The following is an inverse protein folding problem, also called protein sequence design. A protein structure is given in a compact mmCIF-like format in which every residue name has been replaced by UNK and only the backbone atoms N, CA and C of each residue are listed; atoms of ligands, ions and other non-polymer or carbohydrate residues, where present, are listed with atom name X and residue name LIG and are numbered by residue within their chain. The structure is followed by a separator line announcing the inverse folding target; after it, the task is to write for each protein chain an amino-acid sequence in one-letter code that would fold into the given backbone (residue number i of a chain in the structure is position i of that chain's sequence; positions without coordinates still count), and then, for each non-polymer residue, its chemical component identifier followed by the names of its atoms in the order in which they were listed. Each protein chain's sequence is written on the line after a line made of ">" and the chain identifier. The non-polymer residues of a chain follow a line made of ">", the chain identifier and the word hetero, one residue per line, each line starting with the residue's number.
data_IF_741917662354
#
_entry.id   IF_741917662354
#
_cell.length_a   1.000
_cell.length_b   1.000
_cell.length_c   1.000
_cell.angle_alpha   90.00
_cell.angle_beta   90.00
_cell.angle_gamma   90.00
#
_symmetry.space_group_name_H-M   'P 1'
#
loop_
_entity.id
_entity.type
_entity.pdbx_description
1 polymer ?
#
# COMPACT_ATOMS: atom_id res chain seq x y z
N UNK A 1 40.19 20.12 25.43
CA UNK A 1 38.50 20.39 24.99
C UNK A 1 37.40 19.15 25.39
N UNK A 2 37.83 18.34 25.53
CA UNK A 2 37.47 16.98 26.33
C UNK A 2 35.95 16.95 27.68
N UNK A 3 36.46 18.25 28.40
CA UNK A 3 35.72 18.45 29.41
C UNK A 3 33.84 18.88 29.10
N UNK A 4 34.21 19.56 28.18
CA UNK A 4 32.89 20.62 27.81
C UNK A 4 31.61 19.60 26.84
N UNK A 5 32.31 18.64 26.68
CA UNK A 5 31.15 17.21 25.95
C UNK A 5 30.77 16.17 27.36
N UNK A 6 31.15 15.91 28.19
CA UNK A 6 31.27 15.23 29.11
C UNK A 6 30.17 15.46 30.08
N UNK A 7 30.24 17.09 30.02
CA UNK A 7 29.13 17.43 30.55
C UNK A 7 27.70 18.09 30.10
N UNK A 8 27.81 18.42 28.88
CA UNK A 8 26.63 17.97 28.15
C UNK A 8 25.86 16.78 27.91
N UNK A 9 26.60 15.50 27.87
CA UNK A 9 26.08 14.25 28.43
C UNK A 9 25.47 14.32 29.34
N UNK A 10 25.99 14.28 30.38
CA UNK A 10 25.52 14.35 31.81
C UNK A 10 24.25 15.13 31.71
N UNK A 11 24.28 16.24 31.13
CA UNK A 11 23.56 17.29 31.23
C UNK A 11 22.33 16.31 30.77
N UNK A 12 22.07 15.94 29.05
CA UNK A 12 21.61 15.58 28.38
C UNK A 12 20.93 13.96 29.35
N UNK A 13 21.30 13.39 29.96
CA UNK A 13 20.67 12.45 30.65
C UNK A 13 19.98 12.38 31.39
N UNK A 14 20.67 13.46 32.80
CA UNK A 14 19.56 13.68 33.78
C UNK A 14 18.26 14.32 32.89
N UNK A 15 18.48 15.15 32.02
CA UNK A 15 17.15 15.57 30.94
C UNK A 15 16.23 14.42 30.20
N UNK A 16 16.81 13.48 29.99
CA UNK A 16 16.30 12.36 29.52
C UNK A 16 15.61 10.92 30.82
N UNK A 17 16.26 11.05 32.33
CA UNK A 17 15.52 10.35 32.89
C UNK A 17 14.71 10.98 33.64
N UNK A 18 14.11 12.76 33.28
CA UNK A 18 13.05 12.99 33.90
C UNK A 18 12.19 13.20 32.85
N UNK A 19 12.38 13.09 31.74
CA UNK A 19 11.67 12.98 30.57
C UNK A 19 10.60 11.40 30.61
N UNK A 20 11.61 10.61 30.91
CA UNK A 20 10.89 8.72 31.50
C UNK A 20 10.26 9.04 32.09
N UNK A 21 10.25 9.63 33.34
CA UNK A 21 9.61 10.11 34.12
C UNK A 21 8.19 10.51 34.23
N UNK A 22 8.44 11.66 33.83
CA UNK A 22 7.20 12.48 33.16
C UNK A 22 6.21 11.25 31.68
N UNK A 23 7.01 11.32 31.16
CA UNK A 23 6.21 10.87 29.86
C UNK A 23 6.38 8.84 29.81
N UNK A 24 6.84 8.41 30.47
CA UNK A 24 6.98 6.39 30.40
C UNK A 24 8.33 6.18 29.49
N UNK A 25 9.20 5.32 29.77
CA UNK A 25 9.98 4.74 29.21
C UNK A 25 9.77 4.69 27.74
N UNK A 26 10.91 5.23 26.90
CA UNK A 26 10.77 5.07 25.22
C UNK A 26 10.38 6.58 25.01
N UNK A 27 9.97 7.45 25.98
CA UNK A 27 9.49 8.64 25.44
C UNK A 27 10.46 9.49 24.52
N UNK A 28 12.02 9.47 24.88
CA UNK A 28 13.01 10.07 23.89
C UNK A 28 14.05 8.03 23.68
N UNK A 29 14.24 8.27 22.85
CA UNK A 29 15.50 6.51 21.98
C UNK A 29 16.44 7.54 21.18
N UNK A 30 17.59 7.09 20.84
CA UNK A 30 18.29 7.11 20.36
C UNK A 30 17.76 6.42 18.68
N UNK A 31 18.18 7.19 17.67
CA UNK A 31 17.30 6.42 16.58
C UNK A 31 18.38 4.93 16.01
N UNK A 32 19.74 4.53 16.67
CA UNK A 32 20.49 3.96 16.29
C UNK A 32 20.25 2.55 17.09
N UNK A 33 19.66 2.92 18.08
CA UNK A 33 19.39 1.98 19.37
C UNK A 33 17.96 0.70 18.90
N UNK A 34 16.94 1.95 17.95
CA UNK A 34 15.80 1.47 17.07
C UNK A 34 16.21 1.15 15.74
N UNK A 35 16.69 1.27 15.43
CA UNK A 35 17.46 0.67 14.22
C UNK A 35 16.66 -1.33 13.95
N UNK A 36 17.13 -1.81 14.91
CA UNK A 36 16.47 -2.89 15.25
C UNK A 36 14.65 -3.25 15.03
N UNK A 37 14.18 -2.26 15.22
CA UNK A 37 12.73 -1.71 15.59
C UNK A 37 12.25 -1.14 13.88
N UNK A 38 12.95 -0.53 13.22
CA UNK A 38 12.70 0.26 11.97
C UNK A 38 12.25 -0.73 10.91
N UNK A 39 12.24 -2.08 10.90
CA UNK A 39 11.50 -3.11 9.77
C UNK A 39 10.05 -2.36 10.06
N UNK A 40 9.97 -1.82 9.05
CA UNK A 40 8.34 -1.27 8.49
C UNK A 40 7.66 -2.54 8.01
N UNK A 41 6.66 -3.17 8.74
CA UNK A 41 5.82 -4.05 8.46
C UNK A 41 5.12 -3.63 7.00
N UNK A 42 4.74 -4.46 6.42
CA UNK A 42 3.81 -4.34 5.15
C UNK A 42 2.80 -4.71 5.12
N UNK A 43 1.81 -5.03 4.06
CA UNK A 43 0.80 -5.74 3.54
C UNK A 43 1.11 -5.44 2.28
N UNK A 44 1.40 -7.01 0.85
CA UNK A 44 0.98 -6.34 0.22
C UNK A 44 -0.33 -5.96 -0.47
N UNK A 45 0.00 -5.70 -1.83
CA UNK A 45 -1.27 -4.41 -2.61
C UNK A 45 -2.16 -5.37 -3.18
N UNK A 46 -2.03 -7.00 -3.59
CA UNK A 46 -2.37 -7.89 -4.46
C UNK A 46 -1.63 -7.63 -6.12
N UNK A 47 -1.09 -6.81 -6.62
CA UNK A 47 -0.37 -6.59 -7.39
C UNK A 47 1.56 -6.31 -7.29
N UNK A 48 2.45 -7.33 -7.76
CA UNK A 48 3.49 -7.50 -7.32
C UNK A 48 4.64 -6.38 -7.95
N UNK A 49 3.88 -5.76 -9.32
CA UNK A 49 4.38 -4.52 -9.91
C UNK A 49 4.52 -3.23 -8.70
N UNK A 50 3.13 -3.17 -8.20
CA UNK A 50 2.84 -2.01 -7.09
C UNK A 50 3.85 -2.31 -6.02
N UNK A 51 3.53 -3.37 -5.55
CA UNK A 51 4.58 -4.03 -4.63
C UNK A 51 5.96 -3.45 -4.58
N UNK A 52 6.68 -3.58 -5.31
CA UNK A 52 7.74 -3.32 -5.90
C UNK A 52 7.96 -1.59 -6.29
N UNK A 53 7.04 -1.23 -6.79
CA UNK A 53 6.85 0.13 -6.87
C UNK A 53 7.11 1.20 -5.73
N UNK A 54 6.58 0.61 -4.21
CA UNK A 54 6.23 0.89 -3.28
C UNK A 54 7.60 0.74 -2.48
N UNK A 55 8.53 -0.20 -2.97
CA UNK A 55 9.82 -0.46 -2.27
C UNK A 55 10.21 -1.19 -1.24
N UNK A 56 9.23 -1.30 -0.27
CA UNK A 56 8.81 -2.12 0.55
C UNK A 56 8.33 -3.69 0.45
N UNK A 57 7.43 -3.80 -0.65
CA UNK A 57 6.96 -5.14 -0.98
C UNK A 57 5.40 -5.21 -0.03
N UNK A 58 4.70 -3.82 0.01
CA UNK A 58 3.65 -3.77 0.04
C UNK A 58 3.54 -1.89 0.28
N UNK A 59 1.89 -1.82 0.97
CA UNK A 59 1.48 -0.36 1.80
C UNK A 59 1.59 -0.84 3.46
N UNK A 60 2.79 0.39 3.93
CA UNK A 60 3.17 0.04 5.63
C UNK A 60 2.26 0.35 6.44
N UNK A 61 2.19 -0.94 7.46
CA UNK A 61 1.13 -0.54 8.77
C UNK A 61 1.19 0.88 9.20
N UNK A 62 0.10 1.15 9.87
CA UNK A 62 0.27 2.08 10.86
C UNK A 62 -0.06 3.56 10.18
N UNK A 63 -0.25 3.73 8.80
CA UNK A 63 0.15 4.80 8.29
C UNK A 63 -1.29 4.92 7.46
N UNK A 64 -0.98 6.45 6.83
CA UNK A 64 -2.47 7.08 5.75
C UNK A 64 -2.15 7.11 4.40
N UNK A 65 -2.73 6.56 3.78
CA UNK A 65 -2.46 6.27 2.44
C UNK A 65 -3.46 7.07 1.79
N UNK A 66 -3.33 8.04 0.30
CA UNK A 66 -4.26 8.54 -0.45
C UNK A 66 -4.31 7.92 -1.76
N UNK A 67 -5.37 6.96 -2.09
CA UNK A 67 -5.99 6.83 -3.68
C UNK A 67 -6.20 7.31 -4.26
N UNK A 68 -5.56 8.12 -5.58
CA UNK A 68 -6.42 9.12 -6.09
C UNK A 68 -6.82 9.07 -7.82
N UNK A 69 -7.46 9.39 -8.12
CA UNK A 69 -7.41 9.39 -9.92
C UNK A 69 -8.44 9.57 -10.18
N UNK A 70 -9.02 9.88 -11.70
CA UNK A 70 -10.20 10.13 -12.55
C UNK A 70 -11.39 8.95 -12.11
N UNK A 71 -12.72 9.32 -12.17
CA UNK A 71 -13.73 8.50 -12.41
C UNK A 71 -13.14 7.22 -13.41
N UNK A 72 -13.66 5.81 -12.67
CA UNK A 72 -13.34 4.27 -13.35
C UNK A 72 -11.97 4.32 -13.75
N UNK A 73 -10.96 4.81 -13.02
CA UNK A 73 -9.39 4.35 -12.83
C UNK A 73 -9.26 3.02 -12.25
N UNK A 74 -9.85 2.44 -11.72
CA UNK A 74 -9.69 1.28 -10.49
C UNK A 74 -9.14 1.93 -9.15
N UNK A 75 -9.50 2.95 -8.81
CA UNK A 75 -9.26 2.93 -7.51
C UNK A 75 -9.78 2.49 -6.19
N UNK A 76 -11.09 1.98 -6.10
CA UNK A 76 -11.50 0.92 -5.26
C UNK A 76 -11.27 -0.65 -5.63
N UNK A 77 -11.03 -0.86 -6.38
CA UNK A 77 -10.46 -2.33 -7.02
C UNK A 77 -9.33 -2.07 -6.18
N UNK A 78 -8.18 -1.62 -6.59
CA UNK A 78 -6.81 -1.29 -5.78
C UNK A 78 -7.24 -1.84 -4.17
N UNK A 79 -7.94 -0.77 -3.44
CA UNK A 79 -8.18 -0.72 -2.47
C UNK A 79 -9.15 -2.07 -1.91
N UNK A 80 -9.60 -2.65 -2.59
CA UNK A 80 -10.44 -4.23 -2.63
C UNK A 80 -9.70 -5.40 -2.33
N UNK A 81 -8.32 -4.66 -3.74
CA UNK A 81 -7.61 -5.66 -3.33
C UNK A 81 -6.56 -6.19 -1.91
N UNK A 82 -6.04 -5.19 -1.76
CA UNK A 82 -5.58 -4.52 -0.42
C UNK A 82 -6.23 -5.27 0.77
N UNK A 83 -7.42 -5.10 1.00
CA UNK A 83 -8.47 -5.67 2.19
C UNK A 83 -8.29 -7.08 1.62
N UNK A 84 -8.28 -7.96 0.34
CA UNK A 84 -7.97 -9.12 0.60
C UNK A 84 -6.68 -10.00 0.60
N UNK A 85 -5.41 -8.86 0.84
CA UNK A 85 -4.71 -9.21 1.22
C UNK A 85 -4.12 -9.26 2.56
N UNK A 86 -5.37 -8.09 3.40
CA UNK A 86 -5.31 -8.52 4.64
C UNK A 86 -5.71 -9.31 5.15
N UNK A 87 -6.85 -9.82 4.77
CA UNK A 87 -7.57 -11.15 5.21
C UNK A 87 -7.33 -12.55 5.02
N UNK A 88 -6.51 -12.55 3.58
CA UNK A 88 -5.58 -13.94 3.97
C UNK A 88 -4.63 -13.97 4.56
N UNK A 89 -4.56 -12.88 5.76
CA UNK A 89 -3.58 -13.12 6.47
C UNK A 89 -4.15 -12.82 7.99
N UNK A 90 -5.27 -13.12 8.09
CA UNK A 90 -6.24 -13.30 9.30
C UNK A 90 -6.52 -11.93 9.56
N UNK A 91 -6.55 -10.64 8.86
CA UNK A 91 -6.23 -9.54 9.58
C UNK A 91 -7.91 -8.86 9.66
N UNK A 92 -8.49 -8.11 10.37
CA UNK A 92 -9.74 -7.82 10.05
C UNK A 92 -9.52 -5.85 9.60
N UNK A 93 -10.85 -6.14 8.49
CA UNK A 93 -10.94 -4.86 7.64
C UNK A 93 -12.41 -4.03 7.99
N UNK A 94 -12.42 -3.31 7.55
CA UNK A 94 -13.09 -1.74 7.44
C UNK A 94 -13.35 -1.21 6.64
N UNK A 95 -14.38 -0.90 6.00
CA UNK A 95 -14.97 0.00 4.45
C UNK A 95 -16.38 0.73 4.92
N UNK A 96 -15.62 2.20 4.97
CA UNK A 96 -16.24 3.50 5.19
C UNK A 96 -17.23 3.39 3.60
N UNK A 97 -18.09 2.86 3.14
CA UNK A 97 -19.12 3.34 1.95
C UNK A 97 -19.57 4.85 1.75
N UNK A 98 -18.89 5.53 2.23
CA UNK A 98 -19.73 7.01 1.62
C UNK A 98 -20.48 7.69 0.67
N UNK A 99 -20.08 6.79 -0.70
CA UNK A 99 -20.70 6.79 -1.98
C UNK A 99 -21.93 6.08 -1.97
N UNK A 100 -22.19 5.15 -1.20
CA UNK A 100 -23.15 3.44 -0.89
C UNK A 100 -23.20 3.02 -2.67
N UNK A 101 -22.01 3.02 -2.68
CA UNK A 101 -21.18 2.33 -4.09
C UNK A 101 -20.84 1.24 -4.09
N UNK A 102 -20.32 0.52 -2.99
CA UNK A 102 -19.83 -1.19 -2.68
C UNK A 102 -20.79 -2.21 -3.62
N UNK A 103 -20.60 -2.92 -4.13
CA UNK A 103 -20.81 -4.20 -5.27
C UNK A 103 -20.00 -5.27 -4.01
N UNK A 104 -20.83 -6.23 -3.25
CA UNK A 104 -20.59 -7.07 -2.66
C UNK A 104 -19.93 -8.52 -3.69
N UNK A 105 -21.24 -8.47 -4.83
CA UNK A 105 -20.34 -9.72 -6.10
C UNK A 105 -18.62 -9.55 -6.36
N UNK A 106 -18.91 -7.47 -6.76
CA UNK A 106 -17.50 -8.09 -6.99
C UNK A 106 -16.36 -7.59 -6.12
N UNK A 107 -16.52 -7.42 -5.35
CA UNK A 107 -15.44 -7.42 -3.49
C UNK A 107 -15.27 -9.00 -3.76
N UNK A 108 -16.68 -10.13 -3.60
CA UNK A 108 -16.51 -11.21 -3.63
C UNK A 108 -15.32 -12.12 -4.55
N UNK A 109 -15.08 -11.57 -5.71
CA UNK A 109 -14.79 -11.86 -7.48
C UNK A 109 -13.34 -11.46 -7.03
N UNK A 110 -13.00 -10.38 -6.49
CA UNK A 110 -11.40 -9.95 -5.96
C UNK A 110 -11.12 -10.75 -5.34
N UNK A 111 -11.91 -11.31 -4.20
CA UNK A 111 -11.21 -12.16 -3.26
C UNK A 111 -11.22 -11.98 -1.81
N UNK A 112 -12.20 -10.93 -1.96
CA UNK A 112 -12.37 -10.65 -0.29
C UNK A 112 -13.70 -11.29 0.33
N UNK A 113 -12.95 -11.49 1.61
CA UNK A 113 -13.86 -12.54 2.15
C UNK A 113 -15.07 -11.21 2.91
N UNK A 114 -16.43 -11.36 2.37
CA UNK A 114 -17.59 -10.28 2.42
C UNK A 114 -18.54 -10.86 3.44
N UNK A 115 -18.15 -11.36 4.15
CA UNK A 115 -18.88 -12.77 5.52
C UNK A 115 -18.28 -11.45 6.56
N UNK A 116 -16.62 -11.62 6.67
CA UNK A 116 -16.07 -10.48 7.62
C UNK A 116 -15.30 -9.20 7.08
N UNK A 117 -16.37 -8.95 6.54
CA UNK A 117 -15.97 -7.22 6.22
C UNK A 117 -16.83 -6.05 6.64
N UNK A 118 -16.35 -5.38 8.29
CA UNK A 118 -17.31 -4.62 8.49
C UNK A 118 -17.24 -3.42 7.50
N UNK A 119 -18.15 -3.18 7.17
CA UNK A 119 -19.27 -2.17 6.30
C UNK A 119 -19.82 -0.98 7.15
N UNK A 120 -19.75 0.14 6.64
CA UNK A 120 -20.28 1.28 7.22
C UNK A 120 -20.95 2.09 6.22
N UNK A 121 -22.33 2.76 6.79
CA UNK A 121 -22.44 3.91 5.34
C UNK A 121 -23.12 4.96 5.66
N UNK A 122 -22.24 5.96 6.24
CA UNK A 122 -22.24 7.11 7.01
C UNK A 122 -23.11 7.63 6.32
N UNK A 123 -24.19 9.10 7.17
CA UNK A 123 -24.96 9.91 6.81
C UNK A 123 -24.10 11.36 6.05
N UNK A 124 -22.94 11.46 7.03
CA UNK A 124 -22.33 12.47 6.71
C UNK A 124 -20.66 12.36 7.05
N UNK A 125 -20.16 13.71 6.56
CA UNK A 125 -18.32 13.24 6.78
C UNK A 125 -17.74 13.33 8.12
N UNK A 126 -18.74 13.74 9.15
CA UNK A 126 -17.91 14.16 10.73
C UNK A 126 -18.36 12.40 11.16
N UNK A 127 -19.85 11.64 11.03
CA UNK A 127 -20.26 10.44 10.84
C UNK A 127 -19.02 9.13 10.47
N UNK A 128 -18.74 9.76 9.76
CA UNK A 128 -17.73 8.72 9.06
C UNK A 128 -16.56 8.95 9.66
N UNK A 129 -15.96 9.72 9.88
CA UNK A 129 -14.75 10.21 10.35
C UNK A 129 -14.47 9.81 11.75
N UNK A 130 -15.62 9.96 12.61
CA UNK A 130 -15.90 9.13 14.04
C UNK A 130 -16.38 7.81 14.01
N UNK A 131 -16.70 7.25 13.27
CA UNK A 131 -16.38 5.72 13.02
C UNK A 131 -15.10 5.35 12.55
N UNK A 132 -14.48 6.03 11.75
CA UNK A 132 -12.97 5.44 11.15
C UNK A 132 -12.02 5.83 12.60
N UNK A 133 -12.51 6.74 13.36
CA UNK A 133 -11.17 7.00 14.60
C UNK A 133 -11.36 5.91 15.60
N UNK A 134 -12.74 5.48 15.99
CA UNK A 134 -13.36 4.64 16.65
C UNK A 134 -13.40 2.97 16.91
N UNK A 135 -12.72 2.52 15.04
CA UNK A 135 -12.51 1.39 14.83
C UNK A 135 -11.12 1.19 14.70
N UNK A 136 -10.46 2.47 14.34
CA UNK A 136 -8.80 2.95 14.40
C UNK A 136 -8.16 2.64 16.02
N UNK A 137 -9.09 3.48 16.93
CA UNK A 137 -8.58 2.98 18.25
C UNK A 137 -8.75 2.11 18.93
N UNK A 138 -9.72 0.87 18.72
CA UNK A 138 -9.86 -0.65 19.07
C UNK A 138 -8.42 -0.99 18.76
N UNK A 139 -8.14 -0.87 18.15
CA UNK A 139 -6.78 -1.66 17.96
C UNK A 139 -6.50 -3.13 17.31
N UNK A 140 -8.46 -3.29 17.08
CA UNK A 140 -8.59 -4.47 16.64
C UNK A 140 -8.29 -4.91 14.76
N UNK A 141 -8.21 -3.68 14.12
CA UNK A 141 -9.10 -3.50 12.88
C UNK A 141 -7.46 -3.37 12.06
N UNK A 142 -7.19 -3.60 11.02
CA UNK A 142 -5.83 -4.15 10.35
C UNK A 142 -5.97 -2.81 8.98
N UNK A 143 -6.93 -2.68 8.71
CA UNK A 143 -7.09 -1.53 7.33
C UNK A 143 -8.65 -1.49 7.33
N UNK A 144 -8.69 -0.02 6.98
CA UNK A 144 -9.60 0.81 7.04
C UNK A 144 -9.80 1.48 5.85
N UNK A 145 -11.00 1.24 4.93
CA UNK A 145 -11.09 2.24 3.22
C UNK A 145 -11.89 3.31 3.83
N UNK A 146 -11.83 4.55 3.20
CA UNK A 146 -13.16 5.73 2.96
C UNK A 146 -13.05 6.05 1.64
N UNK A 147 -14.34 5.42 1.07
CA UNK A 147 -14.43 5.55 -0.04
C UNK A 147 -15.52 6.95 -0.40
N UNK A 148 -15.47 7.39 -1.09
CA UNK A 148 -14.42 8.43 -1.23
C UNK A 148 -14.72 9.80 0.04
N UNK A 149 -13.39 10.54 -0.23
CA UNK A 149 -13.40 11.46 0.58
C UNK A 149 -14.27 12.91 -0.08
N UNK A 150 -14.34 12.79 -1.14
CA UNK A 150 -15.56 13.65 -2.17
C UNK A 150 -16.61 13.43 -1.48
N UNK A 151 -17.63 12.64 -1.24
CA UNK A 151 -18.97 12.05 -0.59
C UNK A 151 -18.74 12.44 0.80
N UNK A 152 -17.80 12.73 2.07
CA UNK A 152 -17.41 12.90 3.08
C UNK A 152 -18.21 14.50 3.37
N UNK A 153 -19.44 14.91 2.82
CA UNK A 153 -20.04 16.10 2.99
C UNK A 153 -20.68 16.77 5.00
N UNK A 154 -19.90 17.87 4.88
CA UNK A 154 -20.43 17.91 6.66
C UNK A 154 -21.39 18.65 6.56
N UNK A 155 -22.35 17.95 7.94
CA UNK A 155 -23.60 18.20 8.47
C UNK A 155 -24.14 19.48 8.12
N UNK A 156 -23.22 20.51 8.66
CA UNK A 156 -23.58 21.72 8.34
C UNK A 156 -23.86 22.23 6.47
N UNK A 157 -23.17 21.31 5.97
CA UNK A 157 -23.93 21.32 4.27
C UNK A 157 -24.85 20.69 3.76
N UNK A 158 -25.16 19.29 4.57
CA UNK A 158 -26.91 18.79 4.21
C UNK A 158 -27.68 19.52 4.75
N UNK A 159 -27.59 19.72 6.17
CA UNK A 159 -28.40 20.38 7.21
C UNK A 159 -28.90 22.51 6.08
N UNK A 160 -27.99 22.62 5.48
CA UNK A 160 -28.06 24.36 5.01
C UNK A 160 -29.39 23.84 3.67
N UNK A 161 -29.58 25.15 3.16
CA UNK A 161 -30.67 25.45 1.86
C UNK A 161 -30.04 24.78 0.71
N UNK A 162 -30.40 24.59 -0.14
CA UNK A 162 -30.13 24.67 -1.50
C UNK A 162 -29.55 26.14 -1.99
N UNK A 163 -28.53 25.96 -2.60
CA UNK A 163 -27.60 27.19 -2.78
C UNK A 163 -26.63 28.29 -1.55
N UNK A 164 -26.99 28.05 -0.46
CA UNK A 164 -25.97 28.20 1.13
C UNK A 164 -24.53 27.97 0.21
N UNK A 165 -23.19 29.03 0.33
CA UNK A 165 -22.03 28.75 0.49
C UNK A 165 -21.51 28.43 1.65
N UNK A 166 -21.04 27.14 1.33
CA UNK A 166 -20.50 26.33 2.28
C UNK A 166 -18.76 26.05 1.90
N UNK A 167 -18.53 27.00 1.42
CA UNK A 167 -16.57 27.12 1.19
C UNK A 167 -15.72 26.48 2.32
N UNK A 168 -15.13 25.54 1.72
CA UNK A 168 -13.96 25.31 2.71
C UNK A 168 -14.36 24.11 3.90
N UNK A 169 -15.40 23.89 4.11
CA UNK A 169 -16.14 23.34 5.72
C UNK A 169 -15.11 21.77 5.30
N UNK A 170 -15.58 21.11 4.14
CA UNK A 170 -14.68 19.91 4.20
C UNK A 170 -13.23 19.76 4.20
N UNK A 171 -12.74 20.82 3.43
CA UNK A 171 -11.27 21.01 4.12
C UNK A 171 -11.08 21.24 5.72
N UNK A 172 -11.72 21.70 6.30
CA UNK A 172 -11.66 22.19 7.84
C UNK A 172 -11.61 20.81 8.68
N UNK A 173 -12.94 19.98 8.20
CA UNK A 173 -13.25 18.76 8.79
C UNK A 173 -12.29 17.62 8.25
N UNK A 174 -11.69 17.86 7.20
CA UNK A 174 -10.60 16.60 6.82
C UNK A 174 -8.89 17.27 7.84
N UNK A 175 -8.87 18.55 7.74
CA UNK A 175 -8.08 19.01 8.73
C UNK A 175 -8.12 18.74 10.66
N UNK A 176 -9.39 18.47 10.53
CA UNK A 176 -9.59 18.35 12.34
C UNK A 176 -9.30 16.74 12.07
N UNK A 177 -10.18 16.04 11.38
CA UNK A 177 -9.85 14.80 11.42
C UNK A 177 -8.56 14.02 11.42
N UNK A 178 -7.54 13.99 10.40
CA UNK A 178 -6.71 13.42 10.31
C UNK A 178 -5.44 13.67 10.96
N UNK A 179 -5.48 15.23 11.97
CA UNK A 179 -5.00 15.72 13.12
C UNK A 179 -4.51 14.43 14.16
N UNK A 180 -6.45 14.13 14.11
CA UNK A 180 -6.95 13.48 15.70
C UNK A 180 -6.05 11.74 15.14
N UNK A 181 -6.74 11.66 13.96
CA UNK A 181 -6.76 9.88 13.33
C UNK A 181 -4.98 9.53 13.11
N UNK A 182 -3.88 10.46 12.42
CA UNK A 182 -2.84 10.06 12.79
C UNK A 182 -1.86 9.55 13.76
N UNK A 183 -1.78 9.78 14.96
CA UNK A 183 -1.42 9.68 16.14
C UNK A 183 -1.91 8.35 16.35
N UNK A 184 -3.59 7.89 16.49
CA UNK A 184 -3.84 6.42 16.69
C UNK A 184 -3.55 5.76 15.51
N UNK A 185 -4.03 5.75 14.40
CA UNK A 185 -3.29 5.14 13.18
C UNK A 185 -1.71 4.32 13.62
N UNK A 186 -1.31 5.98 13.90
CA UNK A 186 0.39 4.88 14.10
C UNK A 186 0.85 3.80 15.16
N UNK A 187 -0.34 4.03 16.15
CA UNK A 187 -0.32 3.27 17.49
C UNK A 187 -0.74 2.31 17.37
N UNK A 188 -2.12 2.16 16.47
CA UNK A 188 -2.83 0.84 16.03
C UNK A 188 -2.29 -0.10 15.01
N UNK A 189 -1.11 0.15 14.51
CA UNK A 189 -0.65 -0.27 13.37
C UNK A 189 -1.55 -0.59 12.18
N UNK A 190 -2.99 0.06 12.32
CA UNK A 190 -3.92 0.26 11.26
C UNK A 190 -3.44 0.47 9.87
N UNK A 191 -4.16 0.12 9.14
CA UNK A 191 -3.66 0.81 7.74
C UNK A 191 -5.27 1.55 7.57
N UNK A 192 -5.24 2.99 6.91
CA UNK A 192 -5.90 3.82 6.61
C UNK A 192 -5.87 4.59 5.55
N UNK A 193 -6.68 3.89 4.64
CA UNK A 193 -7.05 4.31 2.76
C UNK A 193 -7.99 4.80 2.86
N UNK A 194 -7.55 6.31 2.15
CA UNK A 194 -8.43 7.48 1.50
C UNK A 194 -8.22 7.46 -0.16
N UNK A 195 -9.40 7.32 -0.25
CA UNK A 195 -10.21 7.05 -1.73
C UNK A 195 -10.26 8.57 -2.52
N UNK A 196 -9.71 9.47 -3.33
CA UNK A 196 -9.88 10.44 -3.34
C UNK A 196 -9.95 10.59 -4.95
N UNK A 197 -11.42 11.40 -5.61
CA UNK A 197 -11.50 11.93 -6.89
C UNK A 197 -10.54 12.99 -6.76
N UNK A 198 -10.58 13.17 -8.36
CA UNK A 198 -9.77 14.40 -9.05
C UNK A 198 -10.56 15.56 -9.16
N UNK A 199 -10.37 16.84 -9.50
CA UNK A 199 -11.32 18.13 -10.04
C UNK A 199 -10.32 18.85 -10.58
N UNK A 200 -10.86 19.56 -11.62
CA UNK A 200 -10.10 20.64 -11.71
C UNK A 200 -10.34 22.50 -11.61
N UNK A 201 -8.82 22.63 -11.41
CA UNK A 201 -9.26 24.07 -11.02
C UNK A 201 -9.03 25.20 -11.94
N UNK A 202 -10.79 25.50 -12.09
CA UNK A 202 -11.03 27.00 -13.19
C UNK A 202 -9.79 27.80 -13.06
N UNK A 203 -9.64 28.31 -14.29
CA UNK A 203 -8.30 29.27 -14.33
C UNK A 203 -6.88 28.91 -14.43
N UNK A 204 -6.28 27.65 -14.17
CA UNK A 204 -5.27 27.58 -14.00
C UNK A 204 -4.57 27.64 -15.61
N UNK A 205 -3.96 28.83 -16.01
CA UNK A 205 -3.11 28.89 -17.33
C UNK A 205 -2.15 28.10 -17.40
N UNK A 206 -1.53 27.47 -16.55
CA UNK A 206 -0.17 27.39 -16.47
C UNK A 206 0.30 26.38 -15.20
N UNK A 207 0.62 24.69 -15.65
CA UNK A 207 0.62 24.09 -14.31
C UNK A 207 0.08 22.87 -14.27
N UNK A 208 -0.40 22.08 -13.56
CA UNK A 208 -1.36 21.26 -13.72
C UNK A 208 -2.40 21.54 -13.11
N UNK A 209 -3.63 21.68 -13.51
CA UNK A 209 -5.15 22.36 -13.28
C UNK A 209 -5.39 21.27 -12.12
N UNK A 210 -5.51 19.89 -11.66
CA UNK A 210 -6.06 18.43 -11.11
C UNK A 210 -5.34 18.97 -10.21
N UNK A 211 -6.79 18.59 -8.79
CA UNK A 211 -6.21 18.41 -7.16
C UNK A 211 -7.24 17.58 -7.00
N UNK A 212 -7.05 17.23 -5.84
CA UNK A 212 -7.74 16.03 -5.09
C UNK A 212 -8.85 16.94 -4.21
N UNK A 213 -10.08 16.43 -3.81
CA UNK A 213 -11.32 17.14 -2.92
C UNK A 213 -10.51 16.99 -1.25
N UNK A 214 -11.21 17.59 -0.15
CA UNK A 214 -11.09 17.86 1.07
C UNK A 214 -9.82 18.54 1.22
N UNK A 215 -9.42 19.45 0.10
CA UNK A 215 -8.51 20.53 0.89
C UNK A 215 -6.69 20.09 0.37
N UNK A 216 -6.03 20.16 1.43
CA UNK A 216 -4.23 20.12 1.38
C UNK A 216 -4.27 18.68 2.58
N UNK A 217 -5.32 18.78 3.45
CA UNK A 217 -4.12 17.94 4.62
C UNK A 217 -4.03 16.86 4.29
N UNK A 218 -4.58 15.69 3.30
CA UNK A 218 -4.29 14.49 2.86
C UNK A 218 -2.72 14.78 2.08
N UNK A 219 -2.75 15.40 1.43
CA UNK A 219 -0.96 15.89 0.79
C UNK A 219 0.02 15.99 1.65
N UNK A 220 -0.74 16.47 3.11
CA UNK A 220 0.77 16.42 3.86
C UNK A 220 0.83 15.44 5.36
N UNK A 221 -0.83 14.15 5.63
CA UNK A 221 -1.06 13.71 6.41
C UNK A 221 -0.39 12.22 5.86
N UNK A 222 -1.01 11.92 4.46
CA UNK A 222 -0.68 10.87 3.66
C UNK A 222 1.29 10.26 4.05
N UNK A 223 1.30 8.98 3.94
CA UNK A 223 2.76 8.69 4.07
C UNK A 223 2.92 8.02 2.17
N UNK A 224 2.00 7.50 1.72
CA UNK A 224 1.96 6.97 0.84
C UNK A 224 1.15 7.98 -0.16
N UNK A 225 1.06 8.37 -1.43
CA UNK A 225 0.03 8.85 -2.13
C UNK A 225 0.18 8.64 -3.82
N UNK A 226 -0.90 7.67 -4.26
CA UNK A 226 -1.16 7.03 -5.30
C UNK A 226 -2.09 7.43 -6.33
N UNK A 227 -1.32 7.83 -7.53
CA UNK A 227 -1.94 8.54 -8.56
C UNK A 227 -2.37 6.98 -9.33
N UNK A 228 -3.88 6.24 -9.97
CA UNK A 228 -4.19 5.79 -10.35
C UNK A 228 -4.83 6.05 -11.85
N UNK A 229 -4.49 6.09 -12.75
CA UNK A 229 -4.72 6.09 -14.25
C UNK A 229 -5.15 5.08 -14.99
N UNK A 230 -6.30 5.13 -16.04
CA UNK A 230 -6.36 4.04 -17.08
C UNK A 230 -6.09 4.21 -18.37
N UNK A 231 -4.67 3.73 -18.72
CA UNK A 231 -3.97 4.22 -19.67
C UNK A 231 -4.14 3.51 -20.97
N UNK A 232 -4.82 2.09 -21.29
CA UNK A 232 -5.22 1.78 -22.41
C UNK A 232 -6.70 0.99 -22.11
N UNK A 233 -7.19 0.72 -23.29
CA UNK A 233 -8.40 -0.70 -22.94
C UNK A 233 -7.88 -1.99 -23.26
N UNK A 234 -8.30 -2.85 -23.06
CA UNK A 234 -8.15 -4.20 -23.14
C UNK A 234 -9.37 -4.64 -23.53
N UNK A 235 -9.08 -5.41 -24.68
CA UNK A 235 -9.98 -6.10 -26.20
C UNK A 235 -9.79 -7.73 -25.97
N UNK A 236 -10.36 -8.66 -26.18
CA UNK A 236 -10.24 -9.73 -26.34
C UNK A 236 -11.99 -10.37 -27.59
N UNK A 237 -11.59 -10.49 -28.56
CA UNK A 237 -12.79 -10.83 -29.40
C UNK A 237 -13.33 -9.59 -30.01
N UNK A 238 -13.04 -8.22 -29.77
CA UNK A 238 -13.43 -7.56 -30.32
C UNK A 238 -14.08 -6.50 -29.27
N UNK A 239 -14.24 -7.27 -28.11
CA UNK A 239 -14.79 -7.10 -27.22
C UNK A 239 -14.16 -6.10 -25.71
N UNK A 240 -14.49 -5.30 -24.76
CA UNK A 240 -13.56 -4.36 -23.85
C UNK A 240 -14.12 -5.84 -22.96
N UNK A 241 -12.53 -6.33 -22.45
CA UNK A 241 -12.62 -7.37 -21.39
C UNK A 241 -11.81 -6.28 -19.95
N UNK A 242 -11.46 -4.72 -20.02
CA UNK A 242 -10.62 -4.23 -18.53
C UNK A 242 -9.91 -3.87 -19.22
N UNK A 243 -9.33 -2.97 -18.78
CA UNK A 243 -8.13 -2.29 -18.76
C UNK A 243 -7.04 -2.09 -18.26
N UNK A 244 -5.37 -1.65 -19.12
CA UNK A 244 -4.64 -1.57 -18.76
C UNK A 244 -4.18 -0.50 -17.12
N UNK A 245 -4.04 -0.70 -16.29
CA UNK A 245 -4.00 1.22 -15.12
C UNK A 245 -2.56 1.24 -14.65
N UNK A 246 -1.72 2.82 -15.34
CA UNK A 246 -1.05 2.66 -14.27
C UNK A 246 -0.85 3.52 -12.99
N UNK A 247 0.08 2.94 -12.11
CA UNK A 247 -0.15 3.60 -10.80
C UNK A 247 1.09 4.75 -10.58
N UNK A 248 1.25 5.70 -10.81
CA UNK A 248 1.81 6.37 -9.98
C UNK A 248 2.31 6.64 -8.58
N UNK A 249 3.43 6.33 -7.91
CA UNK A 249 3.59 6.72 -6.52
C UNK A 249 4.41 7.86 -6.48
N UNK A 250 3.14 8.84 -6.36
CA UNK A 250 3.64 10.40 -6.25
C UNK A 250 4.04 10.90 -4.76
N UNK A 251 4.10 10.15 -3.86
CA UNK A 251 4.48 10.43 -2.42
C UNK A 251 5.15 8.88 -1.87
N UNK A 252 6.09 9.62 -1.08
CA UNK A 252 6.20 7.75 -0.35
C UNK A 252 7.37 8.48 0.54
N UNK A 253 7.32 8.34 2.01
CA UNK A 253 7.66 8.63 3.15
C UNK A 253 8.37 7.14 3.79
N UNK A 254 8.35 6.18 3.30
CA UNK A 254 9.41 5.11 3.73
C UNK A 254 10.33 4.91 2.64
N UNK A 255 9.80 4.99 1.55
CA UNK A 255 10.84 4.45 0.28
C UNK A 255 10.90 5.36 -0.85
N UNK A 256 11.71 5.20 -1.86
CA UNK A 256 11.85 6.61 -2.92
C UNK A 256 10.73 6.70 -3.88
N UNK A 257 10.12 7.63 -3.84
CA UNK A 257 8.88 8.03 -4.44
C UNK A 257 8.89 8.27 -5.89
N UNK A 258 7.89 8.13 -6.94
CA UNK A 258 7.94 8.36 -8.44
C UNK A 258 8.63 7.36 -8.93
N UNK A 259 7.86 6.07 -8.54
CA UNK A 259 8.02 4.77 -9.32
C UNK A 259 6.51 4.66 -10.01
N UNK A 260 6.55 3.62 -10.71
CA UNK A 260 5.60 3.20 -11.42
C UNK A 260 5.04 2.31 -11.64
N UNK A 261 3.94 1.62 -11.55
CA UNK A 261 3.57 0.13 -11.50
C UNK A 261 2.40 0.04 -13.01
N UNK A 262 2.45 -1.01 -13.31
CA UNK A 262 1.59 -0.61 -15.14
C UNK A 262 0.89 -2.57 -14.55
N UNK A 263 -0.71 -2.64 -14.33
CA UNK A 263 -1.04 -3.43 -14.66
C UNK A 263 -2.28 -3.88 -15.80
N UNK A 264 -3.03 -5.14 -15.81
CA UNK A 264 -4.06 -4.98 -16.02
C UNK A 264 -5.10 -5.52 -15.23
N UNK A 265 -6.02 -4.55 -15.22
CA UNK A 265 -7.24 -4.64 -14.53
C UNK A 265 -8.58 -4.79 -15.59
N UNK A 266 -9.00 -6.14 -15.04
CA UNK A 266 -9.98 -7.04 -15.58
C UNK A 266 -11.45 -6.87 -15.11
N UNK A 267 -12.34 -6.50 -16.17
CA UNK A 267 -13.59 -6.39 -15.72
C UNK A 267 -14.13 -7.81 -14.76
N UNK A 268 -14.77 -7.25 -13.32
CA UNK A 268 -15.12 -8.62 -12.90
C UNK A 268 -14.47 -8.91 -12.12
N UNK A 269 -13.27 -8.96 -12.01
CA UNK A 269 -12.48 -10.24 -11.86
C UNK A 269 -10.88 -8.96 -10.87
N UNK A 270 -10.72 -7.90 -11.37
CA UNK A 270 -9.95 -7.24 -10.79
C UNK A 270 -8.55 -7.20 -11.23
N UNK A 271 -7.99 -6.87 -10.76
CA UNK A 271 -5.64 -7.66 -10.82
C UNK A 271 -6.02 -8.44 -11.49
N UNK A 272 -5.17 -8.53 -12.77
CA UNK A 272 -4.40 -9.91 -13.34
C UNK A 272 -3.21 -9.97 -12.82
N UNK A 273 -3.20 -11.15 -11.42
CA UNK A 273 -1.90 -11.85 -10.74
C UNK A 273 -0.73 -12.05 -11.99
N UNK A 274 -1.67 -13.44 -12.63
CA UNK A 274 -0.88 -13.84 -13.64
C UNK A 274 -0.34 -12.65 -14.87
N UNK A 275 -0.92 -11.81 -14.86
CA UNK A 275 -0.03 -10.92 -16.19
C UNK A 275 0.67 -9.67 -15.44
N UNK A 276 0.63 -9.36 -14.48
CA UNK A 276 1.46 -8.63 -13.57
C UNK A 276 2.77 -9.29 -13.33
N UNK A 277 2.89 -10.80 -12.80
CA UNK A 277 4.22 -11.87 -12.76
C UNK A 277 4.66 -12.12 -14.18
N UNK A 278 3.69 -11.94 -15.35
CA UNK A 278 4.65 -12.61 -16.43
C UNK A 278 5.59 -11.64 -16.81
N UNK A 279 4.93 -10.34 -16.94
CA UNK A 279 5.51 -9.27 -17.53
C UNK A 279 6.63 -8.70 -16.49
N UNK A 280 6.82 -8.62 -15.22
CA UNK A 280 7.78 -8.44 -14.02
C UNK A 280 9.15 -9.79 -15.02
N UNK A 281 8.36 -10.82 -14.58
CA UNK A 281 9.29 -12.15 -15.33
C UNK A 281 10.16 -11.67 -16.24
N UNK A 282 9.46 -11.22 -17.51
CA UNK A 282 10.25 -11.19 -18.63
C UNK A 282 10.59 -9.68 -19.01
N UNK A 283 10.67 -8.86 -18.06
CA UNK A 283 11.28 -7.85 -18.08
C UNK A 283 12.76 -8.03 -17.06
N UNK A 284 12.92 -8.96 -16.48
CA UNK A 284 13.75 -9.35 -15.79
C UNK A 284 15.00 -10.83 -16.10
N UNK A 285 14.21 -11.34 -17.28
CA UNK A 285 14.65 -12.49 -18.04
C UNK A 285 14.51 -13.86 -17.15
N UNK A 286 13.65 -13.50 -17.00
CA UNK A 286 13.45 -14.83 -15.46
C UNK A 286 12.02 -15.84 -17.00
N UNK A 287 11.72 -15.15 -17.42
CA UNK A 287 10.57 -15.52 -18.36
C UNK A 287 11.52 -15.31 -19.84
N UNK A 288 11.87 -15.51 -20.62
CA UNK A 288 12.35 -15.90 -22.12
C UNK A 288 11.15 -14.97 -22.95
N UNK A 289 11.01 -14.05 -23.23
CA UNK A 289 10.39 -13.99 -24.41
C UNK A 289 11.19 -13.67 -26.11
N UNK A 290 10.87 -14.05 -26.86
CA UNK A 290 11.47 -14.53 -28.40
C UNK A 290 10.42 -14.31 -29.28
N UNK A 291 9.51 -13.48 -30.01
CA UNK A 291 9.26 -12.80 -30.56
C UNK A 291 7.68 -12.73 -30.40
N UNK A 292 7.06 -13.79 -30.73
CA UNK A 292 5.41 -14.14 -29.92
C UNK A 292 5.67 -15.12 -28.83
N UNK A 293 6.75 -16.08 -28.46
CA UNK A 293 6.66 -17.13 -28.15
C UNK A 293 7.15 -17.05 -26.69
N UNK A 294 6.87 -16.88 -25.50
CA UNK A 294 7.20 -16.79 -23.88
C UNK A 294 7.90 -18.48 -23.54
N UNK A 295 9.11 -18.49 -22.83
CA UNK A 295 9.21 -19.69 -22.41
C UNK A 295 9.72 -19.53 -20.64
N UNK A 296 10.17 -20.59 -19.90
CA UNK A 296 10.43 -20.82 -18.48
C UNK A 296 11.20 -22.74 -18.67
N UNK A 297 12.33 -22.15 -18.05
CA UNK A 297 12.91 -23.48 -17.27
C UNK A 297 12.96 -23.95 -18.90
N UNK A 298 12.79 -23.78 -19.85
CA UNK A 298 13.40 -24.36 -21.71
C UNK A 298 12.02 -25.03 -21.85
N UNK A 299 11.26 -24.59 -21.53
CA UNK A 299 10.13 -25.03 -22.12
C UNK A 299 9.16 -23.66 -22.67
N UNK A 300 8.24 -24.20 -23.48
CA UNK A 300 7.32 -23.11 -23.93
C UNK A 300 6.34 -22.83 -23.30
N UNK A 301 5.85 -21.55 -22.32
CA UNK A 301 4.63 -21.91 -21.70
C UNK A 301 3.34 -20.87 -22.50
N UNK A 302 3.88 -20.08 -24.14
CA UNK A 302 2.53 -19.59 -24.59
C UNK A 302 2.90 -19.18 -25.86
N UNK A 303 2.14 -19.17 -26.58
CA UNK A 303 2.53 -18.27 -27.42
C UNK A 303 1.05 -17.15 -27.27
N UNK A 304 1.92 -15.67 -27.26
CA UNK A 304 1.06 -14.77 -27.00
C UNK A 304 1.05 -14.69 -25.63
N UNK A 305 1.00 -13.67 -25.50
CA UNK A 305 0.56 -12.82 -23.87
C UNK A 305 -0.73 -14.36 -22.82
N UNK A 306 -1.84 -13.56 -23.76
CA UNK A 306 -2.90 -14.15 -23.08
C UNK A 306 -3.02 -16.01 -23.13
N UNK A 307 -2.39 -16.33 -23.74
CA UNK A 307 -2.14 -17.99 -23.76
C UNK A 307 -0.99 -18.13 -22.42
N UNK A 308 -0.17 -17.49 -22.34
CA UNK A 308 1.38 -17.32 -21.36
C UNK A 308 0.99 -17.23 -20.12
N UNK A 309 -0.67 -16.50 -19.34
CA UNK A 309 -1.32 -15.90 -18.90
C UNK A 309 -2.61 -17.58 -18.19
N UNK A 310 -3.33 -17.85 -19.54
CA UNK A 310 -3.52 -19.01 -19.04
C UNK A 310 -3.10 -20.52 -18.42
N UNK A 311 -1.35 -20.37 -19.42
CA UNK A 311 -0.46 -21.51 -19.30
C UNK A 311 -0.44 -21.29 -17.31
N UNK A 312 0.00 -20.09 -16.59
CA UNK A 312 0.54 -19.34 -15.66
C UNK A 312 -0.62 -19.93 -14.58
N UNK A 313 -2.31 -19.86 -14.98
CA UNK A 313 -3.34 -20.05 -14.20
C UNK A 313 -3.39 -21.56 -14.12
N UNK A 314 -3.13 -22.56 -15.31
CA UNK A 314 -3.42 -23.61 -15.23
C UNK A 314 -2.17 -24.33 -14.61
N UNK A 315 -0.84 -23.81 -13.80
CA UNK A 315 0.25 -24.17 -13.14
C UNK A 315 0.23 -23.20 -12.35
N UNK A 316 0.10 -22.78 -11.24
CA UNK A 316 -0.09 -22.15 -9.94
C UNK A 316 1.56 -22.63 -9.00
N UNK A 317 1.96 -23.65 -9.36
CA UNK A 317 3.58 -24.03 -8.52
C UNK A 317 4.50 -23.27 -9.63
N UNK A 318 4.20 -23.35 -10.76
CA UNK A 318 5.43 -22.48 -11.52
C UNK A 318 5.23 -20.94 -11.60
N UNK A 319 4.01 -20.73 -11.26
CA UNK A 319 3.76 -18.98 -11.07
C UNK A 319 4.79 -18.82 -9.88
N UNK A 320 4.04 -19.75 -8.70
CA UNK A 320 4.65 -19.34 -7.49
C UNK A 320 6.44 -19.58 -7.87
N UNK A 321 6.93 -20.63 -8.20
CA UNK A 321 8.55 -20.19 -8.40
C UNK A 321 8.42 -18.81 -9.16
N UNK A 322 8.24 -18.86 -10.15
CA UNK A 322 8.55 -17.63 -10.96
C UNK A 322 8.62 -16.33 -10.30
N UNK A 323 7.23 -15.83 -9.44
CA UNK A 323 6.70 -14.84 -8.38
C UNK A 323 7.91 -14.84 -7.46
N UNK A 324 8.22 -15.58 -7.03
CA UNK A 324 9.34 -15.90 -5.78
C UNK A 324 10.41 -15.30 -6.66
N UNK A 325 10.94 -16.03 -7.64
CA UNK A 325 12.56 -15.72 -8.31
C UNK A 325 12.27 -14.01 -8.47
N UNK A 326 10.90 -13.28 -8.62
CA UNK A 326 10.94 -11.83 -9.35
C UNK A 326 10.80 -11.12 -8.20
N UNK A 327 10.32 -12.06 -7.01
CA UNK A 327 10.37 -10.85 -5.54
C UNK A 327 12.20 -11.05 -5.24
N UNK A 328 12.80 -12.21 -5.59
CA UNK A 328 14.18 -12.30 -5.38
C UNK A 328 15.08 -10.54 -5.88
N UNK A 329 14.77 -11.51 -7.85
CA UNK A 329 15.75 -10.18 -8.15
C UNK A 329 15.35 -8.81 -7.86
N UNK A 330 14.04 -8.07 -7.89
CA UNK A 330 13.84 -6.79 -7.15
C UNK A 330 14.18 -6.66 -5.68
N UNK A 331 14.54 -7.54 -5.02
CA UNK A 331 15.38 -7.78 -3.71
C UNK A 331 13.94 -7.51 -2.20
N UNK A 332 12.82 -7.70 -2.85
CA UNK A 332 11.87 -7.83 -2.38
C UNK A 332 12.44 -9.01 -0.72
N UNK A 333 12.63 -9.93 -1.31
CA UNK A 333 13.33 -11.00 -0.22
C UNK A 333 14.59 -11.36 -0.32
N UNK A 334 15.10 -12.24 0.33
CA UNK A 334 16.61 -12.29 0.63
C UNK A 334 16.59 -13.51 -0.44
N UNK A 335 17.19 -14.37 -1.17
CA UNK A 335 17.71 -15.44 -1.60
C UNK A 335 18.09 -16.38 -0.24
N UNK A 336 17.68 -17.49 -0.25
CA UNK A 336 17.98 -18.69 0.54
C UNK A 336 19.20 -19.22 0.27
N UNK A 337 20.50 -18.87 1.09
CA UNK A 337 21.50 -19.52 0.85
C UNK A 337 21.24 -21.30 0.96
N UNK A 338 21.52 -22.09 -0.17
CA UNK A 338 21.70 -23.13 -0.15
C UNK A 338 21.80 -23.76 1.30
N UNK A 339 21.52 -24.60 1.82
CA UNK A 339 20.98 -25.08 2.93
C UNK A 339 22.45 -26.88 2.77
N UNK A 340 23.24 -26.14 3.03
CA UNK A 340 24.33 -27.72 2.83
C UNK A 340 26.00 -26.68 2.35
N UNK A 341 26.56 -26.32 3.12
CA UNK A 341 27.98 -26.35 3.67
C UNK A 341 28.15 -26.74 4.81
N UNK A 342 28.65 -27.44 5.28
CA UNK A 342 29.17 -27.00 6.74
C UNK A 342 30.62 -27.81 6.69
N UNK A 343 31.27 -26.64 6.46
CA UNK A 343 32.55 -26.10 6.54
C UNK A 343 33.15 -26.76 7.73
N UNK A 344 33.68 -28.55 7.86
CA UNK A 344 33.92 -29.06 8.63
C UNK A 344 35.66 -28.21 8.97
N UNK A 345 35.65 -27.65 9.81
CA UNK A 345 36.94 -26.89 9.59
C UNK A 345 37.83 -27.51 10.37
N UNK A 346 38.54 -28.39 9.97
CA UNK A 346 39.60 -29.50 10.54
C UNK A 346 40.72 -28.55 11.18
N UNK A 347 40.63 -28.75 12.72
CA UNK A 347 41.50 -28.65 13.61
C UNK A 347 42.88 -29.15 13.80
N UNK A 348 44.05 -28.39 13.12
CA UNK A 348 45.14 -29.15 12.96
C UNK A 348 45.47 -29.42 14.74
N UNK A 349 46.07 -30.80 14.09
CA UNK A 349 47.01 -31.46 15.23
C UNK A 349 48.36 -30.86 15.38
N UNK A 350 48.43 -30.51 16.86
CA UNK A 350 50.03 -29.43 17.22
C UNK A 350 50.97 -30.96 17.34
N UNK A 351 51.43 -31.70 16.94
CA UNK A 351 52.00 -32.56 17.45
C UNK A 351 53.49 -31.83 18.45
N UNK A 352 53.16 -32.00 19.89
CA UNK A 352 54.36 -32.25 20.89
C UNK A 352 55.25 -33.09 20.24
N UNK A 353 56.81 -31.97 20.42
CA UNK A 353 57.84 -32.70 20.58
C UNK A 353 58.56 -32.31 22.10
N UNK A 354 58.27 -33.44 22.42
CA UNK A 354 59.64 -33.60 23.81
C UNK A 354 61.09 -33.49 23.57
N UNK A 355 62.09 -32.06 24.27
CA UNK A 355 63.35 -32.48 24.72
C UNK A 355 63.22 -31.13 25.64
#
# INVERSE_FOLDING_TARGET
>A
MGNNNEDKLRALDAALGQIEKQNGKGAVMKLGDSAANMNVETIPTGSLSLDIALGLGGVPKGRIIEVYGPESSGKTTVALHMVAEVQKRGGIAGFIDAEHALDPAYAKNIGVDIENLYISQPDNGEQALEITETMVRSGAVDIIIVDSVAALVPKAEIDGDMGDSHVGLQARLMSQALRKLTAAISKSNCIVIFINQLREKVGVMFGNPETTTGGRALKFYSSIRLDVRRIEALKQGGEMVGNRTRIKVVKNKVAPPFREAEFDNMFGKGISKEGDVLDLAASVGIVQKSGAWFAYGGDKIGQGRENAKAYLREHPEIMDEIEHKVRVAYGLIKEEAPEGTEETAAVPETEGDDE
#
